data_IF_165498983461
#
_entry.id   IF_165498983461
#
_cell.length_a   1.000
_cell.length_b   1.000
_cell.length_c   1.000
_cell.angle_alpha   90.00
_cell.angle_beta   90.00
_cell.angle_gamma   90.00
#
_symmetry.space_group_name_H-M   'P 1'
#
loop_
_entity.id
_entity.type
_entity.pdbx_description
1 polymer ?
#
# COMPACT_ATOMS: atom_id res chain seq x y z
N UNK A 1 7.81 3.03 -20.10
CA UNK A 1 7.32 3.81 -18.59
C UNK A 1 8.11 3.50 -17.97
N UNK A 2 8.20 4.76 -16.83
CA UNK A 2 9.14 4.56 -15.56
C UNK A 2 8.61 4.55 -14.90
N UNK A 3 9.06 3.62 -13.95
CA UNK A 3 8.29 3.47 -12.33
C UNK A 3 7.18 4.75 -11.85
N UNK A 4 8.09 6.04 -11.82
CA UNK A 4 7.14 7.45 -11.52
C UNK A 4 6.21 7.73 -11.96
N UNK A 5 6.02 7.19 -13.19
CA UNK A 5 4.65 7.58 -13.83
C UNK A 5 3.30 6.19 -13.66
N UNK A 6 3.77 5.62 -13.03
CA UNK A 6 2.61 4.88 -12.27
C UNK A 6 1.69 5.66 -10.47
N UNK A 7 2.64 6.45 -10.00
CA UNK A 7 2.59 6.92 -8.57
C UNK A 7 1.09 8.00 -8.66
N UNK A 8 1.42 9.10 -9.41
CA UNK A 8 -0.25 9.46 -9.33
C UNK A 8 -0.94 9.17 -10.35
N UNK A 9 -1.46 8.24 -11.15
CA UNK A 9 -2.47 7.03 -10.97
C UNK A 9 -3.07 6.52 -10.35
N UNK A 10 -1.97 5.84 -9.41
CA UNK A 10 -2.54 4.89 -7.98
C UNK A 10 -2.53 6.18 -6.72
N UNK A 11 -2.25 7.07 -6.41
CA UNK A 11 -3.00 8.44 -5.92
C UNK A 11 -3.90 8.48 -6.26
N UNK A 12 -4.30 9.08 -7.39
CA UNK A 12 -5.87 8.97 -7.55
C UNK A 12 -6.83 8.24 -7.17
N UNK A 13 -6.48 7.08 -7.71
CA UNK A 13 -7.18 6.04 -7.40
C UNK A 13 -7.21 5.34 -5.68
N UNK A 14 -6.32 5.74 -5.28
CA UNK A 14 -6.71 5.64 -3.65
C UNK A 14 -7.42 6.73 -2.98
N UNK A 15 -7.18 8.26 -3.44
CA UNK A 15 -8.03 8.87 -3.18
C UNK A 15 -9.06 8.55 -3.00
N UNK A 16 -9.66 8.22 -4.66
CA UNK A 16 -11.13 8.25 -4.43
C UNK A 16 -11.89 6.66 -3.90
N UNK A 17 -10.49 5.84 -3.86
CA UNK A 17 -11.04 4.12 -3.01
C UNK A 17 -11.42 4.88 -1.41
N UNK A 18 -10.63 5.47 -1.25
CA UNK A 18 -10.62 6.09 0.06
C UNK A 18 -11.79 7.04 0.36
N UNK A 19 -11.65 7.82 -0.29
CA UNK A 19 -13.00 8.72 -0.37
C UNK A 19 -14.43 8.05 -0.36
N UNK A 20 -14.49 6.88 -1.27
CA UNK A 20 -15.59 6.04 -1.46
C UNK A 20 -16.12 5.51 0.20
N UNK A 21 -14.73 4.63 0.67
CA UNK A 21 -14.78 3.88 1.69
C UNK A 21 -15.05 4.25 2.76
N UNK A 22 -14.21 5.65 3.37
CA UNK A 22 -14.06 6.46 4.73
C UNK A 22 -15.18 7.62 5.03
N UNK A 23 -16.53 7.67 4.67
CA UNK A 23 -17.55 8.55 4.46
C UNK A 23 -17.49 9.44 5.63
N UNK A 24 -16.72 10.80 5.55
CA UNK A 24 -16.89 11.71 7.03
C UNK A 24 -15.58 12.06 7.46
N UNK A 25 -14.50 11.38 6.66
CA UNK A 25 -13.43 11.14 7.35
C UNK A 25 -13.25 12.34 5.89
N UNK A 26 -11.51 13.07 7.12
CA UNK A 26 -10.75 14.30 6.00
C UNK A 26 -9.87 13.16 5.22
N UNK A 27 -9.57 13.00 3.91
CA UNK A 27 -8.92 12.46 3.07
C UNK A 27 -7.91 12.69 2.43
N UNK A 28 -7.01 12.22 2.34
CA UNK A 28 -5.46 12.89 1.74
C UNK A 28 -4.90 11.61 1.01
N UNK A 29 -4.22 11.73 -0.42
CA UNK A 29 -3.47 10.61 -1.12
C UNK A 29 -2.44 11.40 -1.30
N UNK A 30 -1.10 10.86 -1.32
CA UNK A 30 0.29 11.63 -2.01
C UNK A 30 1.14 10.62 -2.61
N UNK A 31 2.01 11.43 -3.52
CA UNK A 31 3.19 10.64 -3.87
C UNK A 31 3.89 11.16 -2.84
N UNK A 32 4.64 10.42 -1.92
CA UNK A 32 6.14 9.97 -1.41
C UNK A 32 7.20 9.56 -1.59
N UNK A 33 7.17 9.06 -2.82
CA UNK A 33 7.97 7.88 -3.70
C UNK A 33 9.66 8.44 -3.26
N UNK A 34 9.30 9.86 -3.00
CA UNK A 34 11.20 10.72 -3.05
C UNK A 34 11.23 10.88 -1.12
N UNK A 35 10.59 10.45 -0.50
CA UNK A 35 11.39 11.20 1.02
C UNK A 35 10.48 10.03 1.85
N UNK A 36 10.99 10.08 2.91
CA UNK A 36 10.57 9.27 4.09
C UNK A 36 9.31 9.04 4.73
N UNK A 37 8.88 8.40 5.56
CA UNK A 37 7.35 8.15 6.08
C UNK A 37 7.15 9.20 7.38
N UNK A 38 8.09 9.16 8.24
CA UNK A 38 7.85 10.38 8.99
C UNK A 38 8.30 11.82 9.01
N UNK A 39 9.03 11.99 7.58
CA UNK A 39 8.93 13.30 6.91
C UNK A 39 7.60 13.88 6.22
N UNK A 40 7.01 12.71 5.03
CA UNK A 40 5.95 12.85 4.91
C UNK A 40 4.26 12.76 5.93
N UNK A 41 4.43 12.76 6.94
CA UNK A 41 3.43 12.31 7.86
C UNK A 41 3.71 13.74 8.75
N UNK A 42 4.43 13.99 8.82
CA UNK A 42 5.03 15.84 9.74
C UNK A 42 4.45 16.59 9.04
N UNK A 43 4.59 16.82 7.78
CA UNK A 43 3.78 17.65 7.39
C UNK A 43 2.13 17.86 7.52
N UNK A 44 1.41 16.91 7.75
CA UNK A 44 0.22 16.51 8.10
C UNK A 44 -0.10 16.90 9.87
N UNK A 45 0.84 17.25 10.80
CA UNK A 45 1.58 17.04 11.74
C UNK A 45 0.87 15.94 12.15
N UNK A 46 1.33 14.78 11.96
CA UNK A 46 1.11 13.42 12.35
C UNK A 46 2.61 13.12 12.92
N UNK A 47 2.70 12.51 14.03
CA UNK A 47 3.81 12.05 14.21
C UNK A 47 3.62 10.45 15.01
N UNK A 48 4.47 9.80 14.05
CA UNK A 48 4.36 8.16 14.25
C UNK A 48 5.48 8.12 14.88
N UNK A 49 5.98 7.23 16.03
CA UNK A 49 7.16 7.56 16.84
C UNK A 49 8.22 5.86 16.48
N UNK A 50 6.78 4.93 15.44
CA UNK A 50 7.75 3.53 15.12
C UNK A 50 8.65 4.01 13.63
N UNK A 51 8.38 5.16 13.44
CA UNK A 51 9.03 5.58 12.06
C UNK A 51 10.17 6.09 12.42
N UNK A 52 10.39 6.86 13.16
CA UNK A 52 11.53 8.02 13.60
C UNK A 52 12.76 6.95 13.04
N UNK A 53 13.67 7.60 11.98
CA UNK A 53 14.97 6.77 12.19
C UNK A 53 14.91 5.43 11.44
N UNK A 54 14.16 5.10 10.87
CA UNK A 54 13.72 3.59 10.19
C UNK A 54 13.96 3.72 8.66
N UNK A 55 14.07 4.99 8.04
CA UNK A 55 14.11 4.88 6.72
C UNK A 55 13.38 4.84 5.85
N UNK A 56 12.29 4.24 6.90
CA UNK A 56 10.95 3.86 5.79
C UNK A 56 10.20 4.85 4.46
N UNK A 57 10.65 3.96 3.07
CA UNK A 57 9.82 5.04 1.82
C UNK A 57 8.49 4.10 1.27
N UNK A 58 7.91 4.96 1.29
CA UNK A 58 6.53 4.19 0.68
C UNK A 58 6.38 4.81 -0.77
N UNK A 59 6.24 4.53 -1.67
CA UNK A 59 5.53 4.95 -2.95
C UNK A 59 4.39 6.00 -2.68
N UNK A 60 3.38 5.76 -2.52
CA UNK A 60 2.02 6.01 -2.01
C UNK A 60 1.42 6.25 -1.13
N UNK A 61 1.32 7.37 0.18
CA UNK A 61 0.86 7.35 0.94
C UNK A 61 -0.91 7.78 1.45
N UNK A 62 -1.70 7.60 1.51
CA UNK A 62 -3.09 7.71 2.19
C UNK A 62 -3.32 7.81 3.45
N UNK A 63 -3.81 9.04 3.63
CA UNK A 63 -4.61 9.39 5.15
C UNK A 63 -5.68 9.51 5.27
N UNK A 64 -6.66 8.45 5.94
CA UNK A 64 -8.16 8.92 6.49
C UNK A 64 -8.29 9.78 7.99
N UNK A 65 -8.50 11.06 8.21
CA UNK A 65 -8.29 11.49 9.56
C UNK A 65 -9.65 12.02 9.71
N UNK A 66 -10.33 11.69 11.07
CA UNK A 66 -11.11 12.29 11.91
C UNK A 66 -11.06 12.76 13.25
N UNK A 67 -11.29 13.26 13.58
CA UNK A 67 -10.49 14.38 14.66
C UNK A 67 -9.32 13.43 15.12
N UNK A 68 -9.07 12.55 16.14
CA UNK A 68 -7.94 11.97 16.82
C UNK A 68 -8.15 10.44 16.25
N UNK A 69 -8.84 10.34 15.46
CA UNK A 69 -8.89 9.13 14.57
C UNK A 69 -7.63 9.00 13.63
N UNK A 70 -6.77 8.42 13.17
CA UNK A 70 -6.04 8.52 12.14
C UNK A 70 -5.49 7.25 11.29
N UNK A 71 -6.16 6.97 10.33
CA UNK A 71 -5.76 5.48 9.61
C UNK A 71 -4.76 6.13 8.40
N UNK A 72 -3.58 5.15 8.28
CA UNK A 72 -2.42 5.23 7.41
C UNK A 72 -2.86 3.99 6.06
N UNK A 73 -2.77 4.14 4.59
CA UNK A 73 -2.50 3.37 3.60
C UNK A 73 -1.32 3.59 3.10
N UNK A 74 -1.29 2.13 2.74
CA UNK A 74 -0.06 2.42 1.78
C UNK A 74 -0.18 1.65 0.17
N UNK A 75 0.57 2.29 -1.01
CA UNK A 75 0.50 1.32 -1.81
C UNK A 75 2.07 1.47 -2.11
N UNK A 76 3.06 0.36 -2.57
CA UNK A 76 3.87 0.11 -3.10
C UNK A 76 3.90 -0.41 -4.32
N UNK A 77 4.38 0.07 -5.49
CA UNK A 77 4.17 0.19 -7.02
C UNK A 77 5.63 -0.52 -7.67
N UNK A 78 5.10 -1.52 -8.29
CA UNK A 78 6.26 -1.73 -9.47
C UNK A 78 6.30 -1.64 -10.86
N UNK A 79 7.10 -1.87 -12.02
CA UNK A 79 6.98 -1.76 -13.01
C UNK A 79 7.29 -3.12 -13.73
N UNK A 80 8.05 -3.34 -12.81
CA UNK A 80 8.55 -5.02 -12.81
C UNK A 80 7.62 -5.95 -12.60
N UNK A 81 8.12 -6.99 -12.68
CA UNK A 81 7.36 -8.75 -12.04
C UNK A 81 7.46 -8.28 -10.53
N UNK A 82 6.30 -8.83 -9.36
CA UNK A 82 7.10 -8.68 -8.29
C UNK A 82 7.31 -10.05 -7.75
N UNK A 83 8.31 -9.63 -6.87
CA UNK A 83 9.47 -10.63 -6.00
C UNK A 83 8.81 -10.78 -4.43
N UNK A 84 9.78 -12.07 -4.11
CA UNK A 84 9.66 -11.69 -2.95
C UNK A 84 10.51 -10.55 -1.60
N UNK A 85 11.04 -9.94 -2.39
CA UNK A 85 12.03 -8.94 -1.74
C UNK A 85 10.76 -7.68 -1.90
N UNK A 86 9.88 -7.57 -2.93
CA UNK A 86 9.01 -6.26 -2.73
C UNK A 86 7.56 -6.73 -1.69
N UNK A 87 7.43 -8.18 -1.42
CA UNK A 87 6.52 -8.60 -0.79
C UNK A 87 7.47 -8.55 0.86
N UNK A 88 8.22 -8.76 1.19
CA UNK A 88 9.05 -8.89 2.45
C UNK A 88 9.43 -7.24 3.01
N UNK A 89 10.14 -6.54 2.51
CA UNK A 89 9.79 -4.72 2.40
C UNK A 89 8.65 -4.77 2.79
N UNK A 90 7.45 -4.32 1.94
CA UNK A 90 5.81 -4.31 2.45
C UNK A 90 5.81 -4.52 3.52
N UNK A 91 6.43 -5.98 3.67
CA UNK A 91 5.46 -6.71 4.87
C UNK A 91 6.12 -6.41 5.96
N UNK A 92 7.68 -5.49 5.81
CA UNK A 92 8.41 -5.02 7.15
C UNK A 92 7.85 -4.33 7.53
N UNK A 93 7.24 -2.96 6.58
CA UNK A 93 6.72 -1.66 6.83
C UNK A 93 5.53 -1.92 7.41
N UNK A 94 4.43 -2.66 7.25
CA UNK A 94 3.00 -3.11 7.05
C UNK A 94 3.63 -3.38 9.00
N UNK A 95 3.90 -4.27 9.82
CA UNK A 95 4.22 -5.02 10.93
C UNK A 95 5.11 -3.71 11.78
N UNK A 96 5.97 -2.92 11.52
CA UNK A 96 5.78 -1.82 12.17
C UNK A 96 4.92 -0.68 12.21
N UNK A 97 4.53 -0.34 10.91
CA UNK A 97 3.68 0.93 11.30
C UNK A 97 1.91 0.83 11.27
N UNK A 98 1.51 -0.98 11.25
CA UNK A 98 0.09 -0.93 11.28
C UNK A 98 -0.99 -0.44 10.36
N UNK A 99 -0.44 -0.19 9.24
CA UNK A 99 -1.50 0.78 8.54
C UNK A 99 -2.82 -0.09 8.26
N UNK A 100 -4.08 0.72 8.01
CA UNK A 100 -5.49 0.24 7.77
C UNK A 100 -5.39 -0.56 6.14
N UNK A 101 -4.87 -0.27 5.40
CA UNK A 101 -4.82 -1.55 4.37
C UNK A 101 -3.41 -0.93 3.44
N UNK A 102 -2.74 -2.00 2.99
CA UNK A 102 -1.96 -1.93 2.14
C UNK A 102 -1.36 -2.83 0.74
N UNK A 103 -1.13 -1.97 -0.25
CA UNK A 103 -1.40 -2.42 -1.66
C UNK A 103 0.06 -2.46 -2.23
N UNK A 104 0.56 -3.89 -2.55
CA UNK A 104 1.48 -4.19 -4.01
C UNK A 104 1.36 -4.32 -5.20
N UNK A 105 0.87 -3.20 -6.02
CA UNK A 105 0.79 -3.24 -6.82
C UNK A 105 1.70 -3.26 -8.59
N UNK A 106 1.77 -4.14 -9.64
CA UNK A 106 2.74 -4.33 -10.57
C UNK A 106 1.80 -3.81 -11.81
N UNK A 107 2.34 -3.10 -12.57
CA UNK A 107 1.89 -3.32 -14.12
C UNK A 107 2.13 -4.48 -14.89
N UNK A 108 3.05 -4.92 -14.25
CA UNK A 108 3.80 -6.47 -15.15
C UNK A 108 3.23 -7.61 -14.54
N UNK A 109 2.24 -7.33 -13.35
CA UNK A 109 1.76 -8.61 -12.51
C UNK A 109 2.59 -9.35 -11.80
N UNK A 110 1.93 -10.51 -11.30
CA UNK A 110 1.89 -10.94 -9.59
C UNK A 110 3.76 -11.73 -9.64
N UNK A 111 4.27 -12.01 -11.22
CA UNK A 111 5.69 -12.57 -11.21
C UNK A 111 6.00 -13.74 -10.14
N UNK A 112 6.63 -13.98 -9.11
CA UNK A 112 7.28 -14.98 -8.72
C UNK A 112 6.16 -15.15 -7.38
N UNK A 113 5.38 -14.12 -7.43
CA UNK A 113 4.61 -14.09 -5.92
C UNK A 113 3.01 -15.27 -6.12
N UNK A 114 2.33 -15.04 -7.67
CA UNK A 114 1.89 -15.82 -8.38
C UNK A 114 1.82 -16.96 -7.71
N UNK A 115 3.25 -18.07 -8.18
CA UNK A 115 3.57 -19.18 -7.60
C UNK A 115 3.36 -19.36 -5.76
N UNK A 116 4.08 -18.52 -4.77
CA UNK A 116 3.89 -18.50 -3.99
C UNK A 116 2.55 -18.27 -2.96
N UNK A 117 1.76 -17.76 -3.49
CA UNK A 117 0.78 -16.76 -3.01
C UNK A 117 -0.85 -18.02 -3.64
N UNK A 118 -0.52 -18.55 -5.02
CA UNK A 118 -1.94 -18.77 -5.35
C UNK A 118 -1.20 -20.21 -5.56
N UNK A 119 -0.35 -20.81 -6.07
CA UNK A 119 0.24 -22.63 -6.36
C UNK A 119 0.54 -23.05 -5.30
N UNK A 120 1.31 -22.35 -4.26
CA UNK A 120 1.58 -23.07 -3.15
C UNK A 120 1.14 -22.63 -1.69
N UNK A 121 -0.63 -21.66 -2.21
CA UNK A 121 -1.53 -21.27 -1.15
C UNK A 121 -1.05 -20.62 0.48
N UNK A 122 -0.24 -19.99 0.32
CA UNK A 122 1.08 -19.08 0.78
C UNK A 122 0.21 -17.66 0.92
N UNK A 123 -1.45 -17.51 1.33
CA UNK A 123 -2.01 -16.17 1.53
C UNK A 123 -1.48 -15.74 2.82
N UNK A 124 -1.06 -16.38 3.52
CA UNK A 124 -0.66 -16.22 5.32
C UNK A 124 0.44 -15.12 5.51
N UNK A 125 1.04 -15.32 3.73
CA UNK A 125 2.16 -14.65 4.27
C UNK A 125 2.26 -13.30 3.65
N UNK A 126 0.57 -12.55 3.40
CA UNK A 126 0.01 -11.40 3.40
C UNK A 126 -0.12 -10.77 4.47
N UNK A 127 -0.95 -11.82 5.55
CA UNK A 127 -0.90 -11.22 6.84
C UNK A 127 0.03 -10.65 8.02
N UNK A 128 -0.33 -9.12 8.27
CA UNK A 128 0.82 -8.29 8.98
C UNK A 128 0.29 -8.13 10.64
N UNK A 129 -1.36 -8.26 10.41
CA UNK A 129 -1.86 -7.85 11.69
C UNK A 129 -1.43 -8.54 12.95
N UNK A 130 -1.83 -7.69 14.29
CA UNK A 130 -1.82 -8.64 15.21
C UNK A 130 -2.94 -9.27 15.61
N UNK A 131 -2.69 -10.84 16.16
CA UNK A 131 -4.03 -11.99 16.15
C UNK A 131 -5.32 -11.05 16.66
N UNK A 132 -5.51 -10.18 17.18
CA UNK A 132 -7.00 -9.51 17.21
C UNK A 132 -7.32 -8.65 16.19
N UNK A 133 -6.61 -8.54 15.07
CA UNK A 133 -7.34 -8.18 14.13
C UNK A 133 -6.45 -8.52 12.55
N UNK A 134 -7.27 -9.08 12.27
CA UNK A 134 -6.68 -9.78 10.49
C UNK A 134 -6.72 -8.41 9.82
N UNK A 135 -5.19 -8.09 9.60
CA UNK A 135 -4.64 -7.16 8.21
C UNK A 135 -4.37 -8.39 7.21
N UNK A 136 -4.23 -8.28 5.88
CA UNK A 136 -3.90 -8.32 4.59
C UNK A 136 -3.12 -7.47 3.82
N UNK A 137 -1.99 -7.75 3.74
CA UNK A 137 -1.84 -6.55 2.06
C UNK A 137 -2.32 -7.10 0.95
N UNK A 138 -2.73 -6.82 -0.22
CA UNK A 138 -3.22 -6.66 -1.60
C UNK A 138 -2.04 -7.00 -2.52
N UNK A 139 -2.27 -8.13 -3.08
CA UNK A 139 -1.66 -7.91 -4.46
C UNK A 139 -2.18 -8.00 -5.06
N UNK A 140 -1.72 -7.24 -6.62
CA UNK A 140 -2.46 -7.06 -7.51
C UNK A 140 -1.72 -6.78 -8.99
N UNK A 141 -2.28 -6.94 -10.00
CA UNK A 141 -1.75 -6.65 -11.00
C UNK A 141 -2.40 -4.82 -11.25
N UNK A 142 -1.93 -3.58 -11.95
CA UNK A 142 -2.27 -2.65 -12.04
C UNK A 142 -2.19 -2.76 -13.48
N UNK A 143 -3.46 -2.01 -13.76
CA UNK A 143 -4.13 -1.41 -15.29
C UNK A 143 -3.80 -0.22 -15.65
N UNK A 144 -2.97 -0.15 -16.35
CA UNK A 144 -2.08 0.83 -16.86
C UNK A 144 -3.19 1.60 -17.57
N UNK A 145 -3.80 1.56 -18.66
CA UNK A 145 -4.80 2.02 -19.61
C UNK A 145 -6.10 2.12 -18.79
N UNK A 146 -6.68 1.77 -18.05
CA UNK A 146 -7.55 2.31 -16.88
C UNK A 146 -7.03 2.85 -15.85
N UNK A 147 -6.33 3.35 -15.55
CA UNK A 147 -5.97 3.58 -13.96
C UNK A 147 -6.11 3.73 -13.09
N UNK A 148 -6.31 1.96 -12.48
CA UNK A 148 -7.19 0.93 -11.68
C UNK A 148 -5.93 -0.23 -11.73
N UNK A 149 -6.57 -1.21 -10.55
CA UNK A 149 -6.53 -2.71 -10.30
C UNK A 149 -7.00 -3.18 -11.29
N UNK A 150 -6.67 -4.42 -11.63
CA UNK A 150 -7.03 -5.29 -12.53
C UNK A 150 -7.03 -6.42 -11.34
N UNK A 151 -8.81 -5.93 -10.62
CA UNK A 151 -9.21 -6.68 -9.78
C UNK A 151 -9.45 -8.14 -9.88
N UNK A 152 -9.27 -8.70 -11.04
CA UNK A 152 -9.23 -9.98 -11.63
C UNK A 152 -7.66 -11.11 -11.00
N UNK A 153 -6.73 -10.38 -11.06
CA UNK A 153 -5.74 -10.38 -9.88
C UNK A 153 -5.39 -10.34 -8.63
N UNK A 154 -5.91 -9.04 -7.88
CA UNK A 154 -6.39 -8.66 -6.74
C UNK A 154 -6.06 -9.86 -5.78
N UNK A 155 -5.07 -10.39 -4.68
CA UNK A 155 -5.30 -11.10 -3.77
C UNK A 155 -5.07 -10.74 -2.52
N UNK A 156 -5.49 -10.57 -1.22
CA UNK A 156 -7.54 -11.21 -1.39
C UNK A 156 -7.74 -9.92 -1.92
N UNK A 157 -9.06 -10.54 -2.03
CA UNK A 157 -10.22 -9.49 -2.86
C UNK A 157 -10.25 -8.33 -2.13
N UNK A 158 -11.13 -7.13 -2.23
CA UNK A 158 -11.71 -5.77 -1.31
C UNK A 158 -13.30 -6.31 -1.28
#
# INVERSE_FOLDING_TARGET
MLENELYEPMRGWLEQYLNDKYKGYDIIAVDTSQERLDRALSRYGIVYEAANGVDIQIDVLGIARKNADIKLFFIEAKKTRLTLRDLGQLWAYCKLIDPEEAFLLSSAGLGSLSKLIISFAREDLLDYGSGKKIKKMRVGKWNVSKNTIDFGTLIPKI
#
